data_IF_636120710969
#
_entry.id   IF_636120710969
#
_cell.length_a   1.000
_cell.length_b   1.000
_cell.length_c   1.000
_cell.angle_alpha   90.00
_cell.angle_beta   90.00
_cell.angle_gamma   90.00
#
_symmetry.space_group_name_H-M   'P 1'
#
loop_
_entity.id
_entity.type
_entity.pdbx_description
1 polymer ?
#
# COMPACT_ATOMS: atom_id res chain seq x y z
N UNK A 1 27.82 9.14 -1.58
CA UNK A 1 26.54 9.17 -0.95
C UNK A 1 26.37 7.58 -0.34
N UNK A 2 26.05 7.61 0.82
CA UNK A 2 25.79 6.14 1.77
C UNK A 2 24.19 6.08 0.97
N UNK A 3 23.80 4.83 0.82
CA UNK A 3 22.55 4.49 0.26
C UNK A 3 21.43 5.04 1.58
N UNK A 4 21.92 5.05 2.55
CA UNK A 4 20.98 5.40 4.19
C UNK A 4 20.86 7.29 3.36
N UNK A 5 21.63 7.93 2.89
CA UNK A 5 21.48 9.45 2.87
C UNK A 5 20.70 9.44 1.94
N UNK A 6 20.43 8.72 0.52
CA UNK A 6 19.58 8.54 -0.75
C UNK A 6 18.71 8.45 -0.44
N UNK A 7 18.16 6.90 0.98
CA UNK A 7 16.97 6.79 1.14
C UNK A 7 16.32 8.12 2.31
N UNK A 8 16.69 8.89 2.84
CA UNK A 8 16.33 9.93 3.26
C UNK A 8 15.89 11.14 2.39
N UNK A 9 17.04 11.61 0.91
CA UNK A 9 16.33 12.18 0.16
C UNK A 9 15.19 11.66 -0.38
N UNK A 10 15.44 10.82 -0.34
CA UNK A 10 13.74 10.11 -1.57
C UNK A 10 12.34 10.22 -0.53
N UNK A 11 12.68 9.85 0.61
CA UNK A 11 11.30 9.93 1.59
C UNK A 11 11.43 11.25 2.56
N UNK A 12 12.38 12.25 2.20
CA UNK A 12 11.85 13.61 2.55
C UNK A 12 11.17 14.16 1.01
N UNK A 13 11.36 13.83 -0.33
CA UNK A 13 10.82 14.38 -1.36
C UNK A 13 9.13 13.52 -1.17
N UNK A 14 9.41 12.94 -0.56
CA UNK A 14 7.59 11.67 -0.62
C UNK A 14 6.58 12.97 0.50
N UNK A 15 7.43 12.80 1.79
CA UNK A 15 6.85 13.45 2.32
C UNK A 15 6.16 15.32 2.15
N UNK A 16 6.88 16.12 1.15
CA UNK A 16 6.39 16.77 0.23
C UNK A 16 5.49 16.83 -0.39
N UNK A 17 5.28 15.82 -0.93
CA UNK A 17 4.78 15.39 -2.16
C UNK A 17 3.10 14.51 -1.35
N UNK A 18 3.20 14.00 -0.21
CA UNK A 18 2.21 13.67 -0.06
C UNK A 18 1.71 14.20 1.26
N UNK A 19 1.10 15.60 1.31
CA UNK A 19 1.37 16.25 2.56
C UNK A 19 -0.34 15.95 3.26
N UNK A 20 -0.75 15.48 2.88
CA UNK A 20 -2.26 14.95 3.74
C UNK A 20 -2.10 13.51 4.54
N UNK A 21 -1.05 13.20 4.29
CA UNK A 21 -0.84 11.53 4.63
C UNK A 21 0.70 11.79 6.01
N UNK A 22 0.36 11.02 7.19
CA UNK A 22 0.86 10.90 8.36
C UNK A 22 2.25 9.80 7.93
N UNK A 23 3.66 10.47 7.60
CA UNK A 23 4.53 9.41 7.76
C UNK A 23 5.14 8.67 8.85
N UNK A 24 4.95 7.38 9.22
CA UNK A 24 5.68 6.68 10.28
C UNK A 24 7.23 6.03 10.11
N UNK A 25 8.09 6.87 10.44
CA UNK A 25 9.42 6.43 9.96
C UNK A 25 9.76 4.88 10.95
N UNK A 26 8.96 4.54 11.82
CA UNK A 26 9.07 3.30 12.36
C UNK A 26 8.84 2.20 11.31
N UNK A 27 8.23 2.37 10.46
CA UNK A 27 7.36 1.81 9.81
C UNK A 27 7.67 1.64 8.18
N UNK A 28 7.82 3.14 7.93
CA UNK A 28 8.34 3.55 6.70
C UNK A 28 6.85 3.18 5.51
N UNK A 29 5.88 3.99 6.11
CA UNK A 29 4.81 4.05 5.14
C UNK A 29 4.08 5.12 5.92
N UNK A 30 3.26 5.83 4.87
CA UNK A 30 2.39 6.76 5.17
C UNK A 30 1.10 6.35 4.91
N UNK A 31 0.33 6.85 6.16
CA UNK A 31 -0.68 6.70 6.51
C UNK A 31 -1.78 7.81 6.58
N UNK A 32 -2.61 7.47 5.70
CA UNK A 32 -3.91 8.70 6.20
C UNK A 32 -5.25 7.54 6.74
N UNK A 33 -6.00 8.59 7.22
CA UNK A 33 -7.52 8.37 8.16
C UNK A 33 -8.06 8.62 7.00
N UNK A 34 -9.49 7.74 6.84
CA UNK A 34 -10.47 8.33 5.64
C UNK A 34 -11.45 7.26 6.17
N UNK A 35 -12.45 7.53 7.18
CA UNK A 35 -13.68 7.42 7.68
C UNK A 35 -13.03 6.21 8.83
N UNK A 36 -13.39 5.24 8.44
CA UNK A 36 -13.55 3.97 8.88
C UNK A 36 -12.45 2.80 9.01
N UNK A 37 -11.83 3.53 8.06
CA UNK A 37 -10.09 2.73 7.64
C UNK A 37 -8.93 3.67 7.88
N UNK A 38 -7.96 3.13 7.68
CA UNK A 38 -6.89 3.18 7.63
C UNK A 38 -6.35 3.25 6.10
N UNK A 39 -5.90 4.29 5.11
CA UNK A 39 -4.40 3.44 3.94
C UNK A 39 -3.30 3.78 4.42
N UNK A 40 -2.66 2.77 3.41
CA UNK A 40 -1.50 3.23 3.74
C UNK A 40 -0.06 2.92 2.33
N UNK A 41 0.52 3.82 2.23
CA UNK A 41 1.30 3.89 1.51
C UNK A 41 2.80 3.39 1.41
N UNK A 42 3.03 1.71 2.01
CA UNK A 42 4.65 1.69 2.47
C UNK A 42 5.47 1.23 1.00
N UNK A 43 6.91 1.98 1.66
CA UNK A 43 7.86 2.35 0.68
C UNK A 43 8.82 0.54 0.90
N UNK A 44 9.11 -0.07 0.59
CA UNK A 44 10.59 -0.74 0.47
C UNK A 44 11.47 -0.18 -0.17
N UNK A 45 12.39 -0.41 0.51
CA UNK A 45 13.76 -0.03 -0.30
C UNK A 45 14.70 -1.50 -0.18
N UNK A 46 14.79 -2.20 -1.13
CA UNK A 46 15.35 -3.03 -1.54
C UNK A 46 17.14 -2.61 -2.17
N UNK A 47 18.43 -2.83 -0.56
CA UNK A 47 19.53 -1.93 -0.96
C UNK A 47 20.59 -2.98 -1.94
N UNK A 48 21.00 -1.78 -2.41
CA UNK A 48 22.67 -2.41 -3.02
C UNK A 48 23.94 -2.17 -2.73
N UNK A 49 24.91 -2.35 -3.33
CA UNK A 49 25.74 -1.66 -2.59
C UNK A 49 26.29 -0.66 -2.80
N UNK A 50 26.03 0.49 -3.81
CA UNK A 50 26.12 1.69 -4.16
C UNK A 50 24.76 2.62 -4.35
N UNK A 51 23.49 1.78 -4.63
CA UNK A 51 22.12 2.56 -4.70
C UNK A 51 21.21 1.51 -3.84
N UNK A 52 19.86 1.97 -4.40
CA UNK A 52 18.58 1.01 -4.19
C UNK A 52 17.59 1.19 -4.97
N UNK A 53 16.59 0.43 -4.97
CA UNK A 53 15.30 0.10 -5.62
C UNK A 53 14.38 0.29 -4.36
N UNK A 54 13.71 1.54 -5.03
CA UNK A 54 12.49 1.29 -4.03
C UNK A 54 10.76 0.71 -4.64
N UNK A 55 10.34 0.12 -3.91
CA UNK A 55 8.57 -0.35 -4.20
C UNK A 55 7.51 0.36 -3.70
N UNK A 56 6.71 0.62 -3.77
CA UNK A 56 5.13 1.00 -2.86
C UNK A 56 4.35 -0.22 -3.32
N UNK A 57 3.44 -0.30 -1.79
CA UNK A 57 2.88 -1.18 -1.36
C UNK A 57 1.33 -0.07 -0.94
N UNK A 58 0.62 -0.30 -1.59
CA UNK A 58 -0.82 0.16 -0.63
C UNK A 58 -1.30 -1.06 0.04
N UNK A 59 -2.81 -0.39 1.12
CA UNK A 59 -3.30 -1.11 1.92
C UNK A 59 -4.35 -0.63 2.35
N UNK A 60 -5.67 -1.28 2.76
CA UNK A 60 -6.76 -0.82 3.49
C UNK A 60 -6.97 -1.51 4.64
N UNK A 61 -6.50 -0.62 5.75
CA UNK A 61 -6.73 -1.27 7.13
C UNK A 61 -8.29 -1.19 7.72
N UNK A 62 -9.45 -2.06 8.06
CA UNK A 62 -10.46 -1.39 8.72
C UNK A 62 -10.53 -2.18 10.22
N UNK A 63 -10.85 -1.36 10.91
CA UNK A 63 -10.96 -1.46 12.64
C UNK A 63 -11.92 -1.01 12.96
N UNK A 64 -12.09 -1.73 14.34
CA UNK A 64 -13.01 -1.50 15.35
C UNK A 64 -12.58 -0.83 17.05
N UNK A 65 -12.64 0.37 16.79
CA UNK A 65 -11.44 1.44 17.93
C UNK A 65 -10.13 0.84 17.40
N UNK A 66 -9.80 0.08 18.33
CA UNK A 66 -8.32 0.04 18.27
C UNK A 66 -7.89 -1.37 17.86
N UNK A 67 -8.62 -1.88 17.36
CA UNK A 67 -8.42 -3.19 16.77
C UNK A 67 -8.19 -3.46 15.72
N UNK A 68 -7.97 -3.89 14.56
CA UNK A 68 -7.43 -4.68 13.56
C UNK A 68 -8.41 -5.46 12.97
N UNK A 69 -9.62 -5.05 12.54
CA UNK A 69 -10.49 -6.01 11.84
C UNK A 69 -9.84 -7.00 10.90
N UNK A 70 -9.31 -5.92 9.91
CA UNK A 70 -8.73 -6.50 8.35
C UNK A 70 -7.97 -6.00 7.77
N UNK A 71 -7.22 -6.59 7.05
CA UNK A 71 -6.04 -5.24 5.74
C UNK A 71 -5.65 -6.38 4.60
N UNK A 72 -6.24 -5.57 3.37
CA UNK A 72 -5.83 -6.21 2.28
C UNK A 72 -5.35 -5.17 1.95
N UNK A 73 -4.59 -5.48 1.05
CA UNK A 73 -3.57 -4.70 -0.20
C UNK A 73 -2.62 -5.22 -0.92
N UNK A 74 -2.12 -4.48 -1.60
CA UNK A 74 -1.34 -4.93 -3.27
C UNK A 74 -0.21 -4.28 -2.85
N UNK A 75 1.12 -5.15 -4.18
CA UNK A 75 2.08 -4.17 -4.25
C UNK A 75 1.72 -2.96 -5.78
N UNK A 76 2.33 -1.94 -5.74
CA UNK A 76 1.58 -1.11 -6.89
C UNK A 76 1.68 -1.79 -8.25
N UNK A 77 2.98 -2.16 -8.70
CA UNK A 77 2.95 -3.13 -9.70
C UNK A 77 2.62 -4.16 -10.37
N UNK A 78 1.84 -5.16 -9.24
CA UNK A 78 0.68 -6.02 -8.73
C UNK A 78 -0.51 -5.39 -9.52
N UNK A 79 -1.13 -4.31 -9.10
CA UNK A 79 -2.45 -3.79 -9.21
C UNK A 79 -2.44 -3.62 -11.03
N UNK A 80 -1.47 -3.86 -11.19
CA UNK A 80 -1.29 -3.58 -12.82
C UNK A 80 -1.38 -4.87 -13.57
N UNK A 81 -1.16 -6.03 -12.99
CA UNK A 81 -0.69 -6.97 -13.04
C UNK A 81 0.53 -7.27 -13.86
N UNK A 82 1.52 -5.86 -14.40
CA UNK A 82 3.20 -6.34 -14.76
C UNK A 82 4.24 -7.15 -13.54
N UNK A 83 3.89 -7.37 -12.69
CA UNK A 83 4.70 -7.60 -11.24
C UNK A 83 5.18 -6.58 -10.58
N UNK A 84 6.01 -6.73 -9.67
CA UNK A 84 7.01 -5.65 -8.87
C UNK A 84 7.25 -4.74 -10.01
N UNK A 85 6.79 -3.42 -9.51
CA UNK A 85 7.28 -1.82 -10.25
C UNK A 85 8.93 -0.99 -9.53
N UNK A 86 9.59 -0.70 -9.61
CA UNK A 86 11.05 -1.03 -9.54
C UNK A 86 11.09 0.96 -9.51
N UNK A 87 11.68 1.37 -8.90
CA UNK A 87 12.14 3.21 -9.12
C UNK A 87 13.16 2.71 -8.36
N UNK A 88 14.56 2.84 -9.55
CA UNK A 88 16.02 2.91 -8.97
C UNK A 88 16.35 3.99 -8.22
N UNK A 89 17.28 4.27 -7.59
CA UNK A 89 18.00 5.80 -7.23
C UNK A 89 19.56 5.12 -6.75
N UNK A 90 20.32 5.79 -7.25
CA UNK A 90 21.46 5.77 -7.38
C UNK A 90 22.26 6.81 -7.34
N UNK A 91 21.27 8.17 -6.92
CA UNK A 91 22.23 9.68 -6.98
C UNK A 91 20.60 10.56 -6.31
N UNK A 92 20.84 11.43 -6.10
CA UNK A 92 19.91 12.90 -4.90
C UNK A 92 19.06 12.79 -5.97
N UNK A 93 19.41 13.44 -7.35
CA UNK A 93 18.62 13.90 -8.89
C UNK A 93 17.46 12.63 -8.83
N UNK A 94 18.02 11.33 -9.06
CA UNK A 94 16.87 10.12 -9.16
C UNK A 94 16.36 9.79 -7.86
N UNK A 95 16.86 10.22 -6.81
CA UNK A 95 16.02 10.09 -5.37
C UNK A 95 14.48 11.09 -5.63
N UNK A 96 14.69 12.41 -6.13
CA UNK A 96 13.83 13.06 -6.21
C UNK A 96 13.02 12.90 -7.04
N UNK A 97 13.52 12.40 -8.38
CA UNK A 97 12.64 12.14 -9.74
C UNK A 97 11.54 10.62 -9.27
N UNK A 98 12.49 9.92 -8.90
CA UNK A 98 11.94 8.95 -7.87
C UNK A 98 10.59 8.70 -7.33
N UNK A 99 10.87 9.70 -6.39
CA UNK A 99 9.91 10.12 -5.30
C UNK A 99 8.48 10.78 -6.06
N UNK A 100 8.89 12.09 -7.42
CA UNK A 100 7.96 12.12 -8.31
C UNK A 100 7.51 10.77 -8.61
N UNK A 101 7.95 9.98 -9.23
CA UNK A 101 7.66 8.56 -10.04
C UNK A 101 6.44 7.85 -9.44
N UNK A 102 6.78 7.43 -8.14
CA UNK A 102 6.19 6.58 -7.34
C UNK A 102 4.88 7.81 -6.79
N UNK A 103 4.86 8.73 -6.67
CA UNK A 103 3.69 9.58 -5.65
C UNK A 103 2.84 9.54 -7.29
N UNK A 104 3.08 9.78 -8.13
CA UNK A 104 2.51 9.51 -10.12
C UNK A 104 1.68 8.16 -10.02
N UNK A 105 2.59 7.28 -10.01
CA UNK A 105 2.20 6.25 -9.71
C UNK A 105 1.23 5.68 -9.02
N UNK A 106 1.42 6.09 -7.80
CA UNK A 106 0.45 5.70 -6.55
C UNK A 106 -1.02 6.78 -6.81
N UNK A 107 -0.98 7.63 -7.40
CA UNK A 107 -1.96 8.56 -8.07
C UNK A 107 -2.92 7.65 -8.57
N UNK A 108 -1.99 7.09 -9.46
CA UNK A 108 -2.98 6.75 -10.97
C UNK A 108 -3.46 5.00 -10.66
N UNK A 109 -2.76 4.09 -9.93
CA UNK A 109 -3.26 2.97 -9.90
C UNK A 109 -3.28 2.89 -7.96
N UNK A 110 -3.06 3.26 -7.28
CA UNK A 110 -2.69 3.08 -5.66
C UNK A 110 -3.95 3.77 -5.20
N UNK A 111 -3.92 4.99 -5.49
CA UNK A 111 -5.57 5.79 -5.24
C UNK A 111 -6.93 5.13 -5.19
N UNK A 112 -7.11 5.28 -7.01
CA UNK A 112 -8.35 3.97 -7.37
C UNK A 112 -8.76 2.76 -6.75
N UNK A 113 -6.97 1.81 -6.54
CA UNK A 113 -7.22 0.62 -5.23
C UNK A 113 -7.55 0.60 -4.29
N UNK A 114 -6.78 2.13 -3.06
CA UNK A 114 -7.84 2.35 -1.95
C UNK A 114 -9.14 2.94 -2.05
N UNK A 115 -9.40 3.41 -2.69
CA UNK A 115 -10.84 4.09 -3.01
C UNK A 115 -11.88 2.74 -2.85
N UNK A 116 -11.55 1.87 -4.14
CA UNK A 116 -12.38 0.77 -4.43
C UNK A 116 -12.25 0.03 -2.94
N UNK A 117 -11.32 -0.52 -2.60
CA UNK A 117 -11.10 -1.40 -1.29
C UNK A 117 -11.42 -0.72 0.15
N UNK A 118 -12.01 0.17 0.03
CA UNK A 118 -12.34 1.09 1.28
C UNK A 118 -13.82 0.87 1.59
N UNK A 119 -14.34 -0.12 0.65
CA UNK A 119 -16.04 -0.74 0.82
C UNK A 119 -15.75 -1.79 1.45
N UNK A 120 -16.36 -2.57 2.31
CA UNK A 120 -15.92 -3.81 2.93
C UNK A 120 -16.94 -4.90 1.95
N UNK A 121 -17.86 -4.57 1.84
CA UNK A 121 -19.00 -5.06 0.71
C UNK A 121 -17.61 -5.37 -0.74
N UNK A 122 -17.00 -4.51 -1.06
CA UNK A 122 -16.24 -4.83 -2.38
C UNK A 122 -15.06 -5.87 -1.68
N UNK A 123 -14.67 -5.35 -0.76
CA UNK A 123 -13.48 -6.66 -0.33
C UNK A 123 -14.27 -8.34 -0.12
N UNK A 124 -15.11 -8.41 0.79
CA UNK A 124 -16.37 -9.61 0.95
C UNK A 124 -16.55 -9.93 -0.36
N UNK A 125 -16.91 -9.45 -1.48
CA UNK A 125 -17.40 -9.91 -2.80
C UNK A 125 -16.16 -10.52 -3.65
N UNK A 126 -15.03 -9.53 -3.43
CA UNK A 126 -13.56 -10.23 -4.27
C UNK A 126 -13.29 -10.98 -3.88
N UNK A 127 -13.26 -11.61 -2.47
CA UNK A 127 -12.86 -12.78 -1.58
C UNK A 127 -13.79 -14.10 -1.76
N UNK A 128 -15.00 -13.96 -1.97
CA UNK A 128 -15.74 -14.50 -2.28
C UNK A 128 -15.77 -15.96 -3.53
N UNK A 129 -15.52 -14.55 -4.35
CA UNK A 129 -15.40 -15.00 -5.84
C UNK A 129 -13.94 -16.11 -6.27
N UNK A 130 -13.26 -15.30 -5.03
CA UNK A 130 -11.37 -15.61 -4.99
C UNK A 130 -10.77 -15.36 -6.78
N UNK A 131 -9.69 -16.12 -6.60
CA UNK A 131 -9.04 -15.76 -7.98
C UNK A 131 -7.91 -15.03 -7.80
N UNK A 132 -7.33 -14.69 -8.87
CA UNK A 132 -6.19 -13.60 -8.89
C UNK A 132 -6.37 -12.65 -8.79
N UNK A 133 -7.95 -11.73 -8.39
CA UNK A 133 -8.28 -10.78 -7.78
C UNK A 133 -7.88 -10.73 -6.27
N UNK A 134 -8.94 -11.51 -5.80
CA UNK A 134 -8.68 -12.44 -4.34
C UNK A 134 -7.83 -12.40 -3.75
N UNK A 135 -6.51 -12.89 -4.58
CA UNK A 135 -5.42 -13.31 -4.52
C UNK A 135 -4.35 -11.89 -4.21
N UNK A 136 -4.17 -10.84 -4.93
CA UNK A 136 -3.90 -9.69 -5.18
C UNK A 136 -4.06 -8.85 -4.17
N UNK A 137 -5.26 -8.96 -3.79
CA UNK A 137 -5.42 -7.76 -2.18
C UNK A 137 -5.55 -8.36 -0.70
N UNK A 138 -5.68 -10.53 -1.16
CA UNK A 138 -5.13 -11.10 0.30
C UNK A 138 -4.30 -12.37 -0.49
N UNK A 139 -2.86 -12.34 -0.76
CA UNK A 139 -2.11 -13.06 -1.24
C UNK A 139 -2.13 -14.74 -0.05
N UNK A 140 -2.84 -14.83 1.08
CA UNK A 140 -2.60 -16.33 2.11
C UNK A 140 -3.94 -16.54 1.97
N UNK A 141 -4.44 -17.50 1.01
CA UNK A 141 -5.74 -17.92 0.73
C UNK A 141 -6.24 -18.48 1.97
N UNK A 142 -5.66 -19.03 3.15
CA UNK A 142 -5.83 -20.00 4.18
C UNK A 142 -6.11 -18.99 5.26
N UNK A 143 -6.66 -17.28 4.78
CA UNK A 143 -7.11 -16.39 5.27
C UNK A 143 -8.15 -15.57 5.19
N UNK A 144 -8.62 -16.00 3.73
CA UNK A 144 -9.89 -15.29 2.91
C UNK A 144 -10.90 -15.99 3.94
N UNK A 145 -11.32 -16.80 4.51
CA UNK A 145 -12.88 -17.45 4.91
C UNK A 145 -12.39 -16.39 6.51
N UNK A 146 -11.85 -16.55 6.89
CA UNK A 146 -11.43 -15.55 8.20
C UNK A 146 -11.78 -14.16 8.51
N UNK A 147 -10.81 -13.12 6.97
CA UNK A 147 -11.36 -12.40 6.95
C UNK A 147 -12.80 -11.77 6.43
N UNK A 148 -13.32 -12.71 5.27
CA UNK A 148 -14.86 -12.28 5.23
C UNK A 148 -15.95 -12.26 6.60
N UNK A 149 -15.27 -13.93 7.65
CA UNK A 149 -16.32 -13.38 8.30
C UNK A 149 -16.30 -12.71 9.23
N UNK A 150 -14.86 -12.15 9.78
CA UNK A 150 -14.74 -10.80 9.99
C UNK A 150 -15.61 -9.37 9.90
N UNK A 151 -15.46 -9.64 8.02
CA UNK A 151 -15.69 -8.03 7.58
C UNK A 151 -17.01 -8.40 7.75
N UNK A 152 -17.99 -9.35 7.59
CA UNK A 152 -19.61 -9.98 7.09
C UNK A 152 -20.02 -9.59 8.57
N UNK A 153 -19.21 -10.02 9.60
CA UNK A 153 -20.00 -9.58 10.52
C UNK A 153 -19.45 -8.62 11.46
N UNK A 154 -18.76 -7.81 11.32
CA UNK A 154 -18.99 -6.27 11.74
C UNK A 154 -19.15 -5.37 11.01
N UNK A 155 -19.78 -5.19 9.80
CA UNK A 155 -20.70 -4.40 8.73
C UNK A 155 -22.21 -4.75 8.18
N UNK A 156 -22.37 -6.08 8.90
CA UNK A 156 -23.57 -6.73 8.70
C UNK A 156 -24.23 -7.17 7.32
N UNK A 157 -23.03 -7.37 6.67
CA UNK A 157 -22.78 -7.65 5.10
C UNK A 157 -23.47 -9.13 5.03
N UNK A 158 -24.50 -9.85 3.77
CA UNK A 158 -24.83 -10.48 3.79
C UNK A 158 -23.97 -11.33 3.07
N UNK A 159 -23.95 -12.67 3.35
CA UNK A 159 -23.32 -13.71 3.11
C UNK A 159 -23.30 -14.59 1.72
#
# INVERSE_FOLDING_TARGET
MKVSDLQNVFIEELKILLTDWKFVKSQRHFKKNEGDVNWYLHISCINHINDFDAVGNVAVEFKAGNERICIVGAELGNIEGIGQHRFQISNSAEATSSALGIHEYFKEHGLPFLYKYSDPSEVVSTLQKGGTEAMLISPLLNKHQDQINQLSSHYELSM
#
